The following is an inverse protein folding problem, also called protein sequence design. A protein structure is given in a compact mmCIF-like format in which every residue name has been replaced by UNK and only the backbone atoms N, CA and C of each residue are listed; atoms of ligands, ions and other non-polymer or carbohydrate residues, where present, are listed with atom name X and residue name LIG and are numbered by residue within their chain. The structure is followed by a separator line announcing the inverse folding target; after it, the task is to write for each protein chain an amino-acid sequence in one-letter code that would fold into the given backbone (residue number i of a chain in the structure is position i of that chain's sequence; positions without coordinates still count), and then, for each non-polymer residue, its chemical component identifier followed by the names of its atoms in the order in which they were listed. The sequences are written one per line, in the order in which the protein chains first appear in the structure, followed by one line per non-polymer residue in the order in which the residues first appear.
data_IF_315850077121
#
_entry.id   IF_315850077121
#
_cell.length_a   1.000
_cell.length_b   1.000
_cell.length_c   1.000
_cell.angle_alpha   90.00
_cell.angle_beta   90.00
_cell.angle_gamma   90.00
#
_symmetry.space_group_name_H-M   'P 1'
#
loop_
_entity.id
_entity.type
_entity.pdbx_description
1 polymer ?
#
# COMPACT_ATOMS: atom_id res chain seq x y z
N UNK A 1 18.84 -14.61 9.12
CA UNK A 1 19.88 -14.30 9.59
C UNK A 1 20.89 -14.13 8.57
N UNK A 2 21.53 -15.37 7.86
CA UNK A 2 22.61 -15.65 7.08
C UNK A 2 22.60 -15.13 6.04
N UNK A 3 21.29 -14.88 5.38
CA UNK A 3 20.52 -14.01 3.85
C UNK A 3 20.42 -12.40 4.33
N UNK A 4 20.46 -11.94 5.49
CA UNK A 4 20.57 -10.88 6.00
C UNK A 4 21.91 -10.33 5.62
N UNK A 5 22.56 -11.42 6.52
CA UNK A 5 24.27 -11.02 6.69
C UNK A 5 24.99 -10.95 5.50
N UNK A 6 24.84 -11.70 4.58
CA UNK A 6 25.16 -11.28 2.82
C UNK A 6 24.69 -10.15 2.22
N UNK A 7 23.85 -9.64 2.75
CA UNK A 7 23.17 -8.03 2.13
C UNK A 7 24.11 -7.25 3.14
N UNK A 8 24.13 -7.21 4.12
CA UNK A 8 25.00 -6.04 4.98
C UNK A 8 26.10 -5.64 4.74
N UNK A 9 26.80 -7.23 4.32
CA UNK A 9 28.22 -7.52 3.53
C UNK A 9 28.22 -6.48 2.35
N UNK A 10 26.96 -6.83 1.47
CA UNK A 10 27.31 -6.50 0.36
C UNK A 10 26.74 -5.16 0.48
N UNK A 11 26.12 -4.59 0.95
CA UNK A 11 26.17 -3.15 1.48
C UNK A 11 27.47 -2.39 1.33
N UNK A 12 27.81 -2.93 2.70
CA UNK A 12 29.00 -2.62 2.98
C UNK A 12 30.36 -2.46 2.65
N UNK A 13 30.36 -3.26 1.12
CA UNK A 13 31.37 -3.15 0.15
C UNK A 13 31.04 -2.28 -0.90
N UNK A 14 29.40 -2.23 -1.16
CA UNK A 14 29.33 -1.10 -2.08
C UNK A 14 29.56 0.45 -1.19
N UNK A 15 29.64 0.90 0.08
CA UNK A 15 29.09 1.58 0.35
C UNK A 15 31.42 2.24 0.88
N UNK A 16 32.04 1.26 1.12
CA UNK A 16 33.42 1.09 0.78
C UNK A 16 33.80 1.49 -0.68
N UNK A 17 33.09 0.56 -1.31
CA UNK A 17 33.90 1.31 -2.81
C UNK A 17 33.69 2.69 -3.15
N UNK A 18 32.04 3.27 -2.60
CA UNK A 18 32.03 4.79 -2.62
C UNK A 18 33.13 5.82 -1.89
N UNK A 19 33.13 5.67 -0.60
CA UNK A 19 33.88 6.19 0.52
C UNK A 19 34.99 5.89 0.09
N UNK A 20 35.59 5.01 -0.11
CA UNK A 20 37.47 4.34 -0.26
C UNK A 20 37.70 4.62 -1.34
N UNK A 21 36.83 3.89 -2.40
CA UNK A 21 37.86 4.03 -4.19
C UNK A 21 37.12 5.26 -4.37
N UNK A 22 36.08 6.26 -3.98
CA UNK A 22 35.93 7.26 -4.60
C UNK A 22 34.78 6.88 -5.81
N UNK A 23 34.16 6.02 -5.80
CA UNK A 23 33.08 4.93 -6.92
C UNK A 23 32.44 6.04 -6.76
N UNK A 24 31.13 6.58 -7.90
CA UNK A 24 29.80 7.01 -7.86
C UNK A 24 28.67 6.19 -6.89
N UNK A 25 28.37 6.60 -6.35
CA UNK A 25 26.79 6.09 -5.65
C UNK A 25 25.84 6.02 -6.57
N UNK A 26 25.59 6.89 -7.15
CA UNK A 26 24.32 7.16 -8.19
C UNK A 26 24.70 6.01 -9.11
N UNK A 27 26.06 5.67 -9.69
CA UNK A 27 26.25 4.25 -10.44
C UNK A 27 25.42 2.71 -10.04
N UNK A 28 26.18 3.17 -8.61
CA UNK A 28 26.63 2.08 -7.54
C UNK A 28 24.19 1.33 -7.61
N UNK A 29 24.04 2.42 -7.36
CA UNK A 29 22.98 2.92 -7.41
C UNK A 29 21.41 2.19 -8.14
N UNK A 30 22.39 2.76 -9.57
CA UNK A 30 21.51 1.97 -10.83
C UNK A 30 22.03 0.56 -11.16
N UNK A 31 23.32 -0.17 -10.73
CA UNK A 31 23.44 -1.55 -11.24
C UNK A 31 23.02 -2.13 -9.77
N UNK A 32 22.85 -1.73 -8.73
CA UNK A 32 22.47 -2.82 -7.45
C UNK A 32 21.14 -2.63 -6.90
N UNK A 33 20.73 -1.68 -6.77
CA UNK A 33 19.36 -1.19 -5.91
C UNK A 33 18.41 -1.38 -6.69
N UNK A 34 17.46 -2.28 -5.39
CA UNK A 34 15.73 -3.10 -5.77
C UNK A 34 14.94 -1.77 -5.33
N UNK A 35 15.38 -0.68 -5.62
CA UNK A 35 14.53 0.04 -5.27
C UNK A 35 13.55 0.55 -6.65
N UNK A 36 12.58 0.53 -7.06
CA UNK A 36 11.81 0.73 -8.65
C UNK A 36 12.00 2.05 -8.76
N UNK A 37 11.89 2.67 -7.28
CA UNK A 37 10.77 4.63 -7.20
C UNK A 37 12.28 5.38 -7.68
N UNK A 38 13.32 4.94 -7.44
CA UNK A 38 14.57 5.32 -7.68
C UNK A 38 15.99 5.02 -8.45
N UNK A 39 16.33 3.78 -8.62
CA UNK A 39 16.65 3.07 -9.22
C UNK A 39 17.43 3.78 -10.45
N UNK A 40 16.44 4.17 -11.06
CA UNK A 40 17.05 4.79 -12.90
C UNK A 40 17.37 6.12 -12.76
N UNK A 41 17.45 6.88 -11.16
CA UNK A 41 17.43 8.17 -11.50
C UNK A 41 18.45 8.40 -10.69
N UNK A 42 19.18 7.02 -10.21
CA UNK A 42 20.70 7.07 -9.25
C UNK A 42 20.12 7.14 -7.83
N UNK A 43 19.30 6.23 -7.64
CA UNK A 43 18.73 6.34 -5.94
C UNK A 43 18.40 7.75 -5.45
N UNK A 44 17.92 8.57 -6.51
CA UNK A 44 17.35 9.94 -5.59
C UNK A 44 16.71 10.24 -5.27
N UNK A 45 16.22 10.97 -4.16
CA UNK A 45 14.87 11.59 -3.92
C UNK A 45 15.73 13.01 -2.95
N UNK A 46 14.24 13.80 -3.06
CA UNK A 46 14.52 15.07 -1.85
C UNK A 46 13.43 14.85 -0.82
N UNK A 47 13.93 15.17 0.69
CA UNK A 47 13.46 15.16 1.48
C UNK A 47 13.04 16.89 2.07
N UNK A 48 12.34 17.25 3.10
CA UNK A 48 12.09 18.09 3.51
C UNK A 48 11.92 18.12 4.72
N UNK A 49 12.79 19.15 5.77
CA UNK A 49 12.44 18.45 7.26
C UNK A 49 11.38 19.31 7.98
N UNK A 50 10.43 20.32 6.91
CA UNK A 50 9.59 20.66 7.41
C UNK A 50 8.25 19.97 7.39
N UNK A 51 8.50 18.96 6.61
CA UNK A 51 7.44 18.02 6.35
C UNK A 51 7.45 16.41 6.82
N UNK A 52 7.02 15.90 7.31
CA UNK A 52 7.00 14.96 8.23
C UNK A 52 5.87 13.79 7.35
N UNK A 53 7.08 12.70 7.39
CA UNK A 53 6.12 10.99 6.93
C UNK A 53 6.31 11.06 5.70
N UNK A 54 7.25 11.39 4.70
CA UNK A 54 7.82 11.74 3.55
C UNK A 54 8.01 9.72 3.02
N UNK A 55 8.90 9.84 4.31
CA UNK A 55 9.54 8.36 4.16
C UNK A 55 8.95 7.78 5.20
N UNK A 56 9.64 6.54 5.64
CA UNK A 56 9.38 5.78 6.82
C UNK A 56 10.62 6.19 7.65
N UNK A 57 10.12 5.98 9.06
CA UNK A 57 10.81 7.19 10.23
C UNK A 57 12.52 6.40 10.41
N UNK A 58 12.46 5.07 10.22
CA UNK A 58 13.86 4.75 10.20
C UNK A 58 14.93 5.27 8.86
N UNK A 59 14.34 5.77 7.92
CA UNK A 59 15.26 6.01 6.87
C UNK A 59 15.10 7.69 7.04
N UNK A 60 13.89 8.52 7.17
CA UNK A 60 14.14 10.16 7.46
C UNK A 60 14.87 10.09 8.72
N UNK A 61 15.11 9.42 9.72
CA UNK A 61 16.15 10.09 10.81
C UNK A 61 17.58 9.40 10.78
N UNK A 62 17.84 8.74 9.97
CA UNK A 62 19.20 8.21 9.11
C UNK A 62 19.63 9.59 8.40
N UNK A 63 18.80 9.89 7.18
CA UNK A 63 19.11 11.23 6.34
C UNK A 63 19.66 11.99 7.01
N UNK A 64 18.93 12.93 7.81
CA UNK A 64 18.49 13.64 9.06
C UNK A 64 19.80 13.63 9.89
N UNK A 65 20.72 12.90 10.31
CA UNK A 65 21.59 13.06 10.88
C UNK A 65 23.34 13.14 10.10
N UNK A 66 22.74 12.74 8.88
CA UNK A 66 24.23 12.62 8.09
C UNK A 66 24.44 14.47 7.22
N UNK A 67 25.76 14.00 7.09
CA UNK A 67 26.23 15.51 6.54
C UNK A 67 26.33 15.82 5.49
N UNK A 68 26.62 16.45 4.33
CA UNK A 68 26.52 16.61 2.99
C UNK A 68 27.42 15.79 2.52
N UNK A 69 27.69 14.85 1.49
CA UNK A 69 28.66 13.85 0.95
C UNK A 69 28.78 12.84 2.31
N UNK A 70 28.10 12.53 3.15
CA UNK A 70 28.35 11.04 4.06
C UNK A 70 27.60 10.03 3.67
N UNK A 71 28.22 9.08 3.57
CA UNK A 71 27.26 7.95 3.48
C UNK A 71 27.19 7.28 4.63
N UNK A 72 26.09 6.69 4.68
CA UNK A 72 25.26 6.18 6.11
C UNK A 72 25.91 4.55 6.07
N UNK A 73 26.03 3.90 7.62
CA UNK A 73 25.99 2.59 7.61
C UNK A 73 24.88 2.15 7.06
N UNK A 74 24.56 0.58 6.61
CA UNK A 74 23.46 -0.27 6.48
C UNK A 74 22.60 -0.28 7.73
N UNK A 75 21.44 0.16 7.39
CA UNK A 75 20.51 0.25 7.98
C UNK A 75 19.04 -0.59 7.73
N UNK A 76 18.14 -1.06 8.48
CA UNK A 76 16.59 -2.25 8.13
C UNK A 76 15.85 -0.61 8.05
N UNK A 77 14.58 -1.38 7.48
CA UNK A 77 13.57 -0.71 7.28
C UNK A 77 12.15 -1.80 6.57
N UNK A 78 10.87 -1.52 7.12
CA UNK A 78 10.29 -3.17 6.40
C UNK A 78 10.20 -2.74 4.82
N UNK A 79 11.31 -1.81 4.12
CA UNK A 79 11.38 -2.18 2.96
C UNK A 79 12.38 -3.07 2.46
N UNK A 80 13.03 -3.22 3.32
CA UNK A 80 14.64 -4.03 3.48
C UNK A 80 15.81 -2.86 3.79
N UNK A 81 17.02 -3.49 3.62
CA UNK A 81 18.34 -2.75 4.03
C UNK A 81 18.92 -1.57 3.08
N UNK A 82 19.08 -0.84 3.56
CA UNK A 82 19.64 0.59 3.33
C UNK A 82 20.67 1.10 3.56
N UNK A 83 21.82 1.86 2.30
CA UNK A 83 22.51 2.76 2.69
C UNK A 83 21.96 4.20 1.99
N UNK A 84 22.33 4.94 2.47
CA UNK A 84 22.04 6.66 2.23
C UNK A 84 23.07 7.31 1.77
N UNK A 85 23.14 8.49 0.76
CA UNK A 85 24.41 9.36 0.90
C UNK A 85 23.36 10.57 0.76
N UNK A 86 23.81 11.65 1.37
CA UNK A 86 23.31 13.04 1.48
C UNK A 86 24.19 13.81 0.12
N UNK A 87 23.83 14.01 -1.11
CA UNK A 87 23.94 14.89 -2.13
C UNK A 87 24.27 16.38 -1.78
N UNK A 88 23.04 17.02 -1.28
CA UNK A 88 23.50 18.16 -0.64
C UNK A 88 22.20 18.65 0.61
N UNK A 89 22.40 19.43 0.58
CA UNK A 89 21.95 20.23 2.04
C UNK A 89 21.17 21.18 1.46
N UNK A 90 20.03 22.31 1.56
CA UNK A 90 19.66 23.21 0.87
C UNK A 90 18.80 23.36 1.74
N UNK A 91 19.47 24.16 3.00
CA UNK A 91 18.07 24.74 4.09
C UNK A 91 17.81 24.02 4.59
N UNK A 92 15.87 23.85 4.21
CA UNK A 92 15.19 22.76 4.89
C UNK A 92 15.03 21.27 4.10
N UNK A 93 15.61 21.44 2.71
CA UNK A 93 15.32 20.11 1.53
C UNK A 93 16.85 19.58 1.90
N UNK A 94 16.78 18.67 2.09
CA UNK A 94 18.21 17.47 1.76
C UNK A 94 17.86 16.57 0.30
N UNK A 95 18.98 16.53 -0.66
CA UNK A 95 19.10 15.63 -1.53
C UNK A 95 19.72 14.77 -1.39
N UNK A 96 18.95 13.52 -1.12
CA UNK A 96 19.50 12.01 -0.79
C UNK A 96 19.57 10.96 -2.20
N UNK A 97 20.65 10.08 -2.03
CA UNK A 97 20.88 9.06 -2.58
C UNK A 97 20.45 8.04 -1.73
N UNK A 98 20.09 7.05 -2.13
CA UNK A 98 19.80 5.26 -1.78
C UNK A 98 19.74 4.56 -2.42
N UNK A 99 19.97 3.33 -1.98
CA UNK A 99 20.60 1.94 -2.71
C UNK A 99 19.76 0.86 -1.45
N UNK A 100 18.70 0.15 -1.94
CA UNK A 100 18.05 -0.87 -1.17
C UNK A 100 18.19 -2.36 -2.03
N UNK A 101 18.78 -2.99 -0.48
CA UNK A 101 18.92 -4.48 -1.21
C UNK A 101 17.49 -5.11 -0.53
N UNK A 102 17.36 -6.50 -0.63
CA UNK A 102 15.83 -6.83 -0.33
C UNK A 102 16.56 -8.38 0.33
N UNK A 103 16.73 -9.43 0.96
CA UNK A 103 16.64 -10.82 1.03
C UNK A 103 16.11 -11.26 0.19
N UNK A 104 16.76 -12.09 -0.47
CA UNK A 104 16.50 -13.33 -1.44
C UNK A 104 15.79 -14.06 -0.62
N UNK A 105 14.09 -14.29 -1.15
CA UNK A 105 13.71 -15.43 -0.29
C UNK A 105 13.78 -16.89 -0.99
N UNK A 106 14.60 -17.56 0.00
CA UNK A 106 14.97 -18.84 -0.37
C UNK A 106 13.55 -19.96 -0.93
N UNK A 107 13.82 -20.72 -1.91
CA UNK A 107 12.89 -22.13 -2.13
C UNK A 107 12.56 -22.45 -0.47
N UNK A 108 13.41 -22.82 0.01
CA UNK A 108 13.07 -23.00 1.29
C UNK A 108 12.42 -22.99 2.45
N UNK A 109 12.66 -21.52 2.59
CA UNK A 109 11.82 -20.36 3.20
C UNK A 109 10.47 -20.19 2.98
N UNK A 110 10.13 -20.15 1.47
CA UNK A 110 8.73 -20.43 0.86
C UNK A 110 8.11 -21.51 1.47
N UNK A 111 8.88 -22.98 1.43
CA UNK A 111 8.44 -24.47 1.88
C UNK A 111 8.13 -24.11 3.21
N UNK A 112 8.67 -23.85 4.25
CA UNK A 112 8.56 -23.86 5.69
C UNK A 112 7.56 -23.06 5.87
N UNK A 113 7.47 -21.78 4.83
CA UNK A 113 6.00 -20.94 4.93
C UNK A 113 4.74 -21.18 4.96
N UNK A 114 5.18 -22.49 3.53
CA UNK A 114 3.62 -22.79 2.75
C UNK A 114 3.44 -23.71 4.07
N UNK A 115 4.11 -25.12 4.79
CA UNK A 115 4.54 -25.68 5.64
C UNK A 115 3.18 -25.38 6.83
N UNK A 116 3.66 -24.06 7.08
CA UNK A 116 3.37 -23.89 8.24
C UNK A 116 2.01 -23.29 8.29
N UNK A 117 1.94 -22.69 6.85
CA UNK A 117 0.12 -22.26 6.85
C UNK A 117 -0.90 -23.33 6.98
N UNK A 118 -0.01 -24.53 5.72
CA UNK A 118 -0.96 -25.86 5.17
C UNK A 118 -1.12 -26.13 6.98
N UNK A 119 -0.72 -26.47 7.99
CA UNK A 119 -1.09 -26.90 8.86
C UNK A 119 -1.63 -25.99 10.14
N UNK A 120 -1.89 -24.73 9.84
CA UNK A 120 -2.86 -23.57 10.54
C UNK A 120 -4.27 -24.18 10.09
N UNK A 121 -4.11 -24.02 8.34
CA UNK A 121 -5.59 -23.79 7.71
C UNK A 121 -5.93 -25.81 8.21
N UNK A 122 -4.92 -27.00 8.29
CA UNK A 122 -6.06 -27.85 8.48
C UNK A 122 -6.42 -27.85 10.47
N UNK A 123 -5.59 -27.01 10.57
CA UNK A 123 -6.03 -26.95 12.91
C UNK A 123 -7.48 -25.64 12.24
N UNK A 124 -7.32 -25.13 11.56
CA UNK A 124 -9.29 -24.52 11.42
C UNK A 124 -10.42 -25.47 10.82
N UNK A 125 -9.64 -26.30 10.08
CA UNK A 125 -10.59 -27.58 9.15
C UNK A 125 -11.10 -28.36 10.36
N UNK A 126 -10.14 -28.84 10.87
CA UNK A 126 -10.38 -29.80 12.06
C UNK A 126 -11.01 -29.02 13.29
N UNK A 127 -11.41 -27.78 13.39
CA UNK A 127 -11.71 -26.95 14.34
C UNK A 127 -11.44 -26.84 15.86
N UNK A 128 -10.04 -26.99 15.52
CA UNK A 128 -9.19 -26.65 16.92
C UNK A 128 -9.13 -25.48 17.35
N UNK A 129 -9.16 -24.61 16.10
CA UNK A 129 -9.09 -23.29 16.28
C UNK A 129 -10.26 -22.73 15.57
N UNK A 130 -10.33 -21.65 15.69
CA UNK A 130 -11.15 -20.51 14.80
C UNK A 130 -10.42 -19.53 13.54
N UNK A 131 -10.94 -19.06 12.71
CA UNK A 131 -10.01 -18.80 11.90
C UNK A 131 -9.75 -17.27 12.64
N UNK A 132 -10.55 -16.57 13.37
CA UNK A 132 -10.10 -15.59 14.34
C UNK A 132 -9.08 -15.59 15.00
N UNK A 133 -8.98 -16.77 15.62
CA UNK A 133 -8.04 -16.92 16.65
C UNK A 133 -6.63 -17.48 15.87
N UNK A 134 -6.73 -18.00 14.71
CA UNK A 134 -5.88 -18.24 14.24
C UNK A 134 -4.79 -17.17 13.32
N UNK A 135 -5.84 -15.75 12.93
CA UNK A 135 -5.51 -14.85 12.10
C UNK A 135 -4.74 -14.20 13.58
N UNK A 136 -5.21 -13.96 14.68
CA UNK A 136 -4.66 -13.27 15.95
C UNK A 136 -3.60 -13.56 16.28
N UNK A 137 -3.44 -15.15 16.10
CA UNK A 137 -2.14 -15.64 17.11
C UNK A 137 -0.74 -15.80 15.88
N UNK A 138 -1.21 -16.11 14.43
CA UNK A 138 -0.45 -16.46 13.65
C UNK A 138 -0.05 -15.36 11.95
N UNK A 139 -1.21 -14.69 12.08
CA UNK A 139 -0.78 -13.65 11.25
C UNK A 139 0.17 -12.70 10.91
N UNK A 140 0.90 -12.52 9.69
CA UNK A 140 2.03 -11.31 10.00
C UNK A 140 0.99 -10.03 9.84
N UNK A 141 -0.02 -10.09 9.02
CA UNK A 141 -0.51 -8.69 8.50
C UNK A 141 -1.13 -8.37 9.38
N UNK A 142 -0.50 -6.74 10.08
CA UNK A 142 -0.62 -5.86 10.32
C UNK A 142 -2.13 -5.27 10.35
N UNK A 143 -2.39 -4.95 9.71
CA UNK A 143 -4.01 -4.53 9.26
C UNK A 143 -4.70 -4.79 9.73
N UNK A 144 -4.86 -6.50 9.43
CA UNK A 144 -6.23 -7.13 9.88
C UNK A 144 -6.10 -8.32 11.11
N UNK A 145 -4.82 -8.35 11.57
CA UNK A 145 -4.39 -9.38 12.25
C UNK A 145 -5.30 -8.94 13.76
N UNK A 146 -5.17 -7.81 14.26
CA UNK A 146 -5.92 -7.64 15.59
C UNK A 146 -7.39 -7.40 15.38
N UNK A 147 -7.93 -7.60 14.28
CA UNK A 147 -9.52 -7.91 13.90
C UNK A 147 -9.68 -9.00 13.42
N UNK A 148 -8.74 -9.90 13.55
CA UNK A 148 -9.08 -11.74 13.68
C UNK A 148 -9.28 -12.21 11.84
N UNK A 149 -8.30 -11.16 11.44
CA UNK A 149 -8.44 -11.00 9.86
C UNK A 149 -9.70 -10.78 8.77
N UNK A 150 -10.30 -10.07 9.25
CA UNK A 150 -11.23 -9.81 9.14
C UNK A 150 -11.08 -8.09 7.85
N UNK A 151 -11.13 -8.53 6.49
CA UNK A 151 -11.45 -7.58 5.40
C UNK A 151 -11.97 -6.46 5.40
N UNK A 152 -11.98 -5.41 5.64
CA UNK A 152 -12.48 -3.89 4.76
C UNK A 152 -12.89 -3.45 3.62
N UNK A 153 -13.38 -3.47 3.01
CA UNK A 153 -13.41 -2.72 1.73
C UNK A 153 -13.40 -1.65 1.50
N UNK A 154 -12.36 -1.10 1.25
CA UNK A 154 -11.82 0.92 1.49
C UNK A 154 -13.00 1.75 0.71
N UNK A 155 -13.91 0.84 -0.75
CA UNK A 155 -14.37 2.03 -1.04
C UNK A 155 -15.56 2.15 -0.13
N UNK A 156 -16.38 1.05 0.29
CA UNK A 156 -17.66 1.11 0.91
C UNK A 156 -17.49 1.34 2.18
N UNK A 157 -16.56 0.88 3.32
CA UNK A 157 -16.35 1.28 4.20
C UNK A 157 -16.62 -0.21 5.38
N UNK A 158 -17.38 -1.66 4.39
CA UNK A 158 -18.14 -2.35 4.73
C UNK A 158 -17.28 -3.48 4.41
N UNK A 159 -17.62 -4.95 5.45
CA UNK A 159 -16.76 -6.09 5.18
C UNK A 159 -17.18 -6.99 4.01
N UNK A 160 -18.05 -5.94 2.91
CA UNK A 160 -18.43 -7.03 1.64
C UNK A 160 -17.65 -6.88 0.41
N UNK A 161 -17.69 -7.21 -0.20
CA UNK A 161 -17.06 -6.82 -1.67
C UNK A 161 -17.51 -7.16 -2.66
N UNK A 162 -17.80 -6.76 -3.87
CA UNK A 162 -18.12 -6.94 -5.20
C UNK A 162 -17.65 -7.73 -5.96
N UNK A 163 -17.63 -8.52 -6.78
CA UNK A 163 -16.67 -9.97 -7.02
C UNK A 163 -16.32 -9.58 -8.57
N UNK A 164 -17.26 -8.35 -8.95
CA UNK A 164 -16.83 -7.69 -10.06
C UNK A 164 -15.69 -6.62 -9.94
N UNK A 165 -15.57 -6.54 -9.02
CA UNK A 165 -14.45 -5.65 -8.13
C UNK A 165 -13.24 -5.82 -7.51
N UNK A 166 -13.14 -7.19 -7.08
CA UNK A 166 -11.96 -7.56 -6.77
C UNK A 166 -10.71 -7.69 -7.33
N UNK A 167 -9.74 -7.84 -7.05
CA UNK A 167 -8.33 -8.14 -8.13
C UNK A 167 -8.50 -9.94 -8.39
N UNK A 168 -8.36 -9.35 -10.10
CA UNK A 168 -8.65 -11.08 -10.58
C UNK A 168 -7.82 -12.37 -10.14
N UNK A 169 -6.85 -12.08 -9.34
CA UNK A 169 -6.22 -13.12 -8.67
C UNK A 169 -6.97 -13.62 -7.49
N UNK A 170 -7.49 -13.15 -6.74
CA UNK A 170 -8.34 -12.96 -5.42
C UNK A 170 -9.35 -13.26 -6.28
N UNK A 171 -10.08 -13.57 -7.38
CA UNK A 171 -11.41 -13.43 -7.49
C UNK A 171 -11.13 -15.24 -7.80
N UNK A 172 -10.07 -15.20 -8.42
CA UNK A 172 -10.08 -17.04 -8.67
C UNK A 172 -10.20 -17.78 -8.08
N UNK A 173 -9.30 -17.19 -6.40
CA UNK A 173 -9.10 -18.42 -5.74
C UNK A 173 -10.77 -18.23 -4.78
N UNK A 174 -11.36 -17.37 -4.82
CA UNK A 174 -12.73 -17.00 -3.89
C UNK A 174 -13.91 -17.36 -4.39
N UNK A 175 -14.08 -17.43 -6.09
CA UNK A 175 -15.35 -17.61 -6.83
C UNK A 175 -15.67 -19.07 -6.69
N UNK A 176 -14.87 -19.70 -6.09
CA UNK A 176 -15.60 -21.75 -6.17
C UNK A 176 -15.54 -21.85 -4.66
N UNK A 177 -15.41 -21.08 -3.73
CA UNK A 177 -15.43 -21.26 -2.02
C UNK A 177 -16.64 -21.03 -1.89
N UNK A 178 -17.58 -22.06 -1.09
CA UNK A 178 -19.25 -21.75 -0.16
C UNK A 178 -18.56 -20.72 0.78
N UNK A 179 -20.15 -21.21 1.34
CA UNK A 179 -20.04 -20.31 2.65
C UNK A 179 -19.19 -20.79 3.88
N UNK A 180 -18.35 -20.27 4.72
CA UNK A 180 -17.25 -20.60 5.41
C UNK A 180 -16.47 -21.69 4.76
N UNK A 181 -16.31 -21.65 3.88
CA UNK A 181 -14.60 -22.49 2.93
C UNK A 181 -13.72 -21.29 2.84
N UNK A 182 -12.39 -22.00 3.25
CA UNK A 182 -10.78 -21.79 3.76
C UNK A 182 -10.39 -22.52 2.12
N UNK A 183 -9.95 -20.89 1.54
CA UNK A 183 -9.16 -21.42 0.17
C UNK A 183 -7.83 -22.00 0.56
N UNK A 184 -7.22 -22.88 -0.38
CA UNK A 184 -5.81 -23.30 -0.17
C UNK A 184 -4.95 -22.35 0.15
N UNK A 185 -3.80 -22.51 0.30
CA UNK A 185 -2.71 -21.71 0.89
C UNK A 185 -2.39 -20.99 -0.60
N UNK A 186 -2.20 -19.31 -0.23
CA UNK A 186 -1.90 -18.79 -2.22
C UNK A 186 -0.73 -17.98 -1.53
N UNK A 187 0.38 -18.09 -2.74
CA UNK A 187 1.57 -17.30 -2.50
C UNK A 187 1.29 -15.86 -2.93
N UNK A 188 1.28 -15.02 -2.66
CA UNK A 188 1.18 -13.26 -3.30
C UNK A 188 2.89 -12.88 -3.15
N UNK A 189 2.89 -11.86 -4.21
CA UNK A 189 4.25 -11.07 -3.76
C UNK A 189 3.37 -9.80 -4.18
N UNK A 190 4.27 -8.88 -3.11
CA UNK A 190 3.67 -7.46 -2.82
C UNK A 190 4.06 -6.40 -4.06
N UNK A 191 3.63 -5.54 -4.05
CA UNK A 191 4.83 -4.48 -5.06
C UNK A 191 6.12 -4.07 -4.73
N UNK A 192 6.65 -4.22 -3.69
CA UNK A 192 7.81 -4.37 -3.29
C UNK A 192 8.63 -5.67 -3.29
N UNK A 193 8.04 -6.70 -3.91
CA UNK A 193 8.83 -7.74 -4.18
C UNK A 193 8.72 -8.98 -3.10
N UNK A 194 8.20 -8.56 -2.08
CA UNK A 194 7.93 -9.55 -0.45
C UNK A 194 7.38 -10.27 -0.96
N UNK A 195 7.28 -11.91 -0.58
CA UNK A 195 6.02 -13.19 -1.12
C UNK A 195 6.00 -13.47 0.65
N UNK A 196 4.67 -14.30 0.13
CA UNK A 196 3.78 -14.33 1.40
C UNK A 196 3.38 -15.03 1.15
N UNK A 197 2.59 -16.42 2.09
CA UNK A 197 1.19 -17.28 2.06
C UNK A 197 0.51 -16.38 2.94
N UNK A 198 -1.11 -16.91 1.96
CA UNK A 198 -2.09 -16.54 3.02
C UNK A 198 -3.28 -17.34 2.50
N UNK A 199 -4.09 -17.71 3.26
CA UNK A 199 -5.45 -18.17 3.54
C UNK A 199 -6.87 -17.52 3.55
N UNK A 200 -7.55 -17.73 2.62
CA UNK A 200 -9.50 -16.64 2.99
C UNK A 200 -10.00 -17.50 3.23
N UNK A 201 -10.68 -17.20 4.14
CA UNK A 201 -12.06 -17.66 4.32
C UNK A 201 -12.78 -16.91 3.98
N UNK A 202 -14.35 -16.95 3.06
CA UNK A 202 -15.37 -16.55 2.91
C UNK A 202 -16.90 -16.99 3.98
N UNK A 203 -16.89 -16.14 4.32
CA UNK A 203 -17.98 -15.69 5.46
C UNK A 203 -19.39 -15.94 5.40
N UNK A 204 -19.69 -15.51 4.03
CA UNK A 204 -21.31 -15.27 4.08
C UNK A 204 -21.27 -15.06 2.45
N UNK A 205 -21.88 -15.67 0.81
CA UNK A 205 -22.21 -15.49 -0.28
C UNK A 205 -23.17 -14.54 -0.43
N UNK A 206 -23.70 -13.44 -1.11
CA UNK A 206 -24.90 -12.89 -1.60
C UNK A 206 -25.15 -13.65 -3.28
N UNK A 207 -26.02 -14.48 -3.67
CA UNK A 207 -26.42 -14.19 -4.99
C UNK A 207 -26.54 -13.13 -5.86
N UNK A 208 -26.87 -13.26 -7.01
CA UNK A 208 -27.13 -11.76 -8.01
C UNK A 208 -29.16 -11.79 -7.22
N UNK A 209 -29.57 -10.86 -6.88
CA UNK A 209 -30.93 -10.51 -6.75
C UNK A 209 -31.16 -9.29 -6.90
N UNK A 210 -32.39 -8.84 -6.90
CA UNK A 210 -32.99 -7.76 -7.44
C UNK A 210 -33.60 -7.17 -5.92
N UNK A 211 -33.03 -5.50 -5.62
CA UNK A 211 -32.37 -4.99 -4.12
C UNK A 211 -34.48 -5.25 -3.60
N UNK A 212 -33.85 -6.00 -2.23
CA UNK A 212 -35.14 -6.11 -1.29
C UNK A 212 -34.59 -5.26 0.12
N UNK A 213 -35.94 -4.56 0.57
CA UNK A 213 -35.55 -3.71 2.06
C UNK A 213 -35.25 -4.42 2.92
N UNK A 214 -35.76 -5.40 3.19
CA UNK A 214 -35.37 -6.77 4.05
C UNK A 214 -34.34 -7.33 4.24
N UNK A 215 -33.44 -6.87 3.06
CA UNK A 215 -31.58 -7.79 2.63
C UNK A 215 -31.28 -6.45 2.64
N UNK A 216 -31.69 -5.53 1.88
CA UNK A 216 -30.62 -4.64 1.33
C UNK A 216 -31.00 -3.30 2.11
N UNK A 217 -31.74 -3.30 3.17
CA UNK A 217 -32.15 -1.74 3.71
C UNK A 217 -30.79 -1.18 3.57
N UNK A 218 -29.52 -1.08 4.47
CA UNK A 218 -28.32 -0.42 4.46
C UNK A 218 -27.83 0.28 3.86
N UNK A 219 -27.92 -0.62 2.12
CA UNK A 219 -27.41 -0.17 0.81
C UNK A 219 -28.43 0.96 0.30
N UNK A 220 -29.73 0.65 0.35
CA UNK A 220 -30.80 1.49 -0.32
C UNK A 220 -30.59 2.45 0.49
N UNK A 221 -30.14 2.81 1.82
CA UNK A 221 -30.55 4.08 2.53
C UNK A 221 -29.10 4.60 2.35
N UNK A 222 -27.90 4.16 2.02
CA UNK A 222 -26.99 4.68 1.33
C UNK A 222 -27.04 5.24 0.58
N UNK A 223 -27.29 4.75 -0.88
CA UNK A 223 -27.72 4.99 -1.89
C UNK A 223 -28.79 6.43 -2.05
N UNK A 224 -29.76 6.26 -1.59
CA UNK A 224 -31.03 7.37 -0.84
C UNK A 224 -30.36 8.55 -0.40
N UNK A 225 -29.48 8.68 0.77
CA UNK A 225 -28.96 9.46 1.26
C UNK A 225 -27.55 9.96 -0.01
N UNK A 226 -26.97 9.30 -0.75
CA UNK A 226 -25.98 9.77 -1.95
C UNK A 226 -26.72 10.89 -2.61
N UNK A 227 -28.02 10.65 -3.04
CA UNK A 227 -29.00 11.01 -3.94
C UNK A 227 -29.69 12.41 -3.39
N UNK A 228 -29.66 12.26 -2.24
CA UNK A 228 -30.35 13.61 -1.72
C UNK A 228 -29.54 14.83 -0.82
N UNK A 229 -28.30 13.87 -1.11
CA UNK A 229 -27.06 14.92 -0.63
C UNK A 229 -26.57 15.73 -2.51
N UNK A 230 -26.69 14.97 -3.39
CA UNK A 230 -26.49 15.43 -4.30
C UNK A 230 -27.40 16.41 -4.93
N UNK A 231 -29.01 16.00 -4.63
CA UNK A 231 -29.59 16.81 -4.89
C UNK A 231 -29.85 18.01 -4.52
N UNK A 232 -29.33 18.18 -2.85
CA UNK A 232 -29.26 19.51 -2.09
C UNK A 232 -28.61 19.98 -2.30
N UNK A 233 -27.15 19.85 -2.43
CA UNK A 233 -25.82 20.26 -3.38
C UNK A 233 -26.39 20.63 -4.47
N UNK A 234 -26.87 20.77 -5.76
CA UNK A 234 -27.48 21.29 -6.76
C UNK A 234 -28.04 22.14 -6.63
N UNK A 235 -29.52 22.24 -5.68
CA UNK A 235 -30.48 23.32 -5.31
C UNK A 235 -29.49 24.29 -4.20
N UNK A 236 -28.47 24.34 -3.29
CA UNK A 236 -27.76 25.20 -3.05
C UNK A 236 -26.62 25.43 -3.69
N UNK A 237 -26.17 24.92 -4.77
CA UNK A 237 -25.25 26.00 -5.75
C UNK A 237 -25.96 26.90 -6.54
N UNK A 238 -27.57 26.16 -7.09
CA UNK A 238 -28.36 27.25 -8.06
C UNK A 238 -28.42 28.01 -7.57
N UNK A 239 -28.79 28.75 -5.84
CA UNK A 239 -29.33 29.46 -4.90
C UNK A 239 -27.93 30.34 -4.72
N UNK A 240 -27.34 29.76 -4.40
CA UNK A 240 -26.00 30.81 -4.30
C UNK A 240 -25.19 31.01 -5.62
N UNK A 241 -25.21 30.83 -6.60
CA UNK A 241 -25.43 31.30 -8.41
C UNK A 241 -25.54 32.75 -8.29
N UNK A 242 -27.33 32.72 -7.95
CA UNK A 242 -28.07 33.46 -7.90
C UNK A 242 -27.49 35.04 -6.74
N UNK A 243 -27.14 34.33 -6.05
CA UNK A 243 -26.68 35.48 -4.79
C UNK A 243 -25.42 36.09 -4.76
N UNK A 244 -24.38 35.39 -5.72
CA UNK A 244 -23.01 35.28 -5.80
C UNK A 244 -22.95 35.88 -6.78
N UNK A 245 -21.67 37.25 -7.10
CA UNK A 245 -21.11 37.84 -7.64
C UNK A 245 -19.97 37.10 -8.83
N UNK A 246 -20.37 37.09 -9.63
CA UNK A 246 -19.72 35.50 -10.53
C UNK A 246 -19.28 36.93 -11.81
N UNK A 247 -17.95 36.43 -11.86
CA UNK A 247 -17.64 37.30 -13.38
C UNK A 247 -16.64 36.09 -14.33
N UNK A 248 -17.31 36.29 -15.57
CA UNK A 248 -16.80 35.24 -16.67
C UNK A 248 -16.08 35.94 -17.52
N UNK A 249 -14.27 35.72 -17.65
CA UNK A 249 -13.64 36.54 -18.97
C UNK A 249 -14.28 35.95 -20.09
N UNK A 250 -14.15 36.97 -21.11
CA UNK A 250 -14.77 36.97 -22.20
C UNK A 250 -14.61 35.91 -23.17
N UNK A 251 -13.17 35.35 -23.02
CA UNK A 251 -13.23 33.97 -24.00
C UNK A 251 -13.58 33.13 -23.52
N UNK A 252 -14.32 32.50 -22.13
CA UNK A 252 -14.89 31.72 -21.66
C UNK A 252 -16.20 31.73 -21.65
N UNK A 253 -16.58 32.98 -22.01
CA UNK A 253 -18.41 33.00 -21.94
C UNK A 253 -18.99 32.18 -23.08
N UNK A 254 -18.49 31.33 -24.19
CA UNK A 254 -18.87 30.45 -25.36
C UNK A 254 -19.04 29.15 -24.92
N UNK A 255 -18.06 29.13 -23.46
CA UNK A 255 -18.34 27.39 -22.75
C UNK A 255 -19.96 27.18 -21.85
N UNK A 256 -19.46 25.76 -22.88
CA UNK A 256 -20.86 25.33 -22.26
C UNK A 256 -20.49 24.93 -20.95
N UNK A 257 -21.27 25.52 -19.56
CA UNK A 257 -21.10 25.32 -18.29
C UNK A 257 -22.47 24.02 -17.72
N UNK A 258 -21.90 23.09 -16.75
CA UNK A 258 -22.99 22.77 -15.87
C UNK A 258 -23.92 23.03 -15.37
N UNK A 259 -23.53 24.65 -15.30
CA UNK A 259 -24.11 25.61 -14.66
C UNK A 259 -24.56 27.06 -14.93
N UNK A 260 -25.94 27.68 -14.47
CA UNK A 260 -25.88 28.92 -15.09
C UNK A 260 -25.23 30.03 -14.54
N UNK A 261 -23.86 29.76 -14.69
CA UNK A 261 -22.60 30.80 -14.80
C UNK A 261 -23.05 32.54 -14.90
N UNK A 262 -23.55 32.27 -16.32
CA UNK A 262 -23.73 33.49 -16.63
C UNK A 262 -24.93 34.17 -16.43
N UNK A 263 -24.93 35.20 -15.73
CA UNK A 263 -26.36 35.72 -15.52
C UNK A 263 -26.74 36.84 -16.36
N UNK A 264 -27.79 37.01 -17.07
CA UNK A 264 -28.26 37.76 -18.02
C UNK A 264 -28.17 39.55 -17.23
#
# INVERSE_FOLDING_TARGET
EEDEMKIIQRLESIRDDVVINGSSFATKAILYSQDPGSRSTGGKYTLNRSRRNQMVKEFEDVCYRLKEGEVSEPFETDFGWHIVMVDKVRGQELDVRHILLKPEVSNNALLEAKKKIDLIRKRIIDKELTFEEAAKSFSDEKTTKNNGGVLINPTTGNTRFELTKIDPVLYTQIQRLNDNEISAPLLEQDNIGSSSYKIIKVTNRFDEHVADYSKDYIKIKELALKEKQLKTIQTWMSEKIIETYISVNKDSRECNFANKWLKK
#
